data_IF_616557380999
#
_entry.id   IF_616557380999
#
_cell.length_a   1.000
_cell.length_b   1.000
_cell.length_c   1.000
_cell.angle_alpha   90.00
_cell.angle_beta   90.00
_cell.angle_gamma   90.00
#
_symmetry.space_group_name_H-M   'P 1'
#
loop_
_entity.id
_entity.type
_entity.pdbx_description
1 polymer ?
#
# COMPACT_ATOMS: atom_id res chain seq x y z
N UNK A 1 14.81 -19.68 -18.08
CA UNK A 1 13.22 -19.48 -17.71
C UNK A 1 13.48 -18.54 -15.87
N UNK A 2 12.81 -17.85 -15.85
CA UNK A 2 12.58 -17.05 -14.43
C UNK A 2 11.56 -17.52 -13.42
N UNK A 3 11.33 -18.26 -12.43
CA UNK A 3 10.28 -18.87 -11.96
C UNK A 3 9.89 -17.51 -10.35
N UNK A 4 8.87 -17.39 -9.81
CA UNK A 4 8.58 -17.18 -8.53
C UNK A 4 7.60 -18.41 -8.19
N UNK A 5 8.29 -18.58 -6.83
CA UNK A 5 7.19 -19.46 -6.85
C UNK A 5 6.50 -18.67 -5.45
N UNK A 6 5.22 -18.75 -4.84
CA UNK A 6 4.50 -18.24 -3.72
C UNK A 6 4.42 -19.25 -2.54
N UNK A 7 4.90 -20.37 -2.94
CA UNK A 7 4.99 -21.47 -1.82
C UNK A 7 5.76 -21.15 -1.15
N UNK A 8 7.13 -20.52 -1.17
CA UNK A 8 8.32 -20.40 -0.35
C UNK A 8 7.68 -19.37 0.73
N UNK A 9 6.92 -18.85 0.53
CA UNK A 9 6.68 -17.40 1.67
C UNK A 9 5.90 -17.72 2.33
N UNK A 10 5.65 -18.69 3.21
CA UNK A 10 5.13 -19.38 4.23
C UNK A 10 4.75 -18.35 5.33
N UNK A 11 5.37 -18.11 6.29
CA UNK A 11 5.20 -17.23 7.49
C UNK A 11 5.88 -15.73 7.17
N UNK A 12 6.77 -16.17 6.18
CA UNK A 12 8.09 -14.81 5.95
C UNK A 12 8.95 -14.65 4.75
N UNK A 13 8.83 -13.80 4.42
CA UNK A 13 9.40 -13.46 3.32
C UNK A 13 10.77 -12.14 2.98
N UNK A 14 11.62 -12.56 2.41
CA UNK A 14 12.52 -10.78 2.10
C UNK A 14 12.50 -10.19 1.10
N UNK A 15 11.91 -8.84 1.66
CA UNK A 15 11.97 -7.76 0.56
C UNK A 15 13.13 -7.74 0.24
N UNK A 16 13.48 -7.36 -0.75
CA UNK A 16 14.47 -7.23 -1.65
C UNK A 16 14.52 -5.42 -2.72
N UNK A 17 15.05 -4.52 -2.33
CA UNK A 17 14.77 -3.35 -2.84
C UNK A 17 16.32 -3.07 -3.43
N UNK A 18 16.26 -3.13 -4.86
CA UNK A 18 16.71 -2.99 -6.22
C UNK A 18 17.46 -1.55 -6.33
N UNK A 19 19.11 -1.68 -5.34
CA UNK A 19 19.43 -0.30 -5.45
C UNK A 19 20.94 -0.11 -5.55
N UNK A 20 21.88 0.85 -6.05
CA UNK A 20 23.14 0.77 -6.31
C UNK A 20 24.22 0.56 -5.00
N UNK A 21 23.53 1.25 -4.31
CA UNK A 21 24.70 1.56 -3.00
C UNK A 21 24.08 0.97 -2.13
N UNK A 22 23.76 -0.50 -2.10
CA UNK A 22 23.45 -0.85 -0.53
C UNK A 22 22.63 -0.17 0.57
N UNK A 23 22.05 0.88 0.08
CA UNK A 23 21.17 2.37 1.19
C UNK A 23 19.83 2.16 0.89
N UNK A 24 18.96 2.49 1.38
CA UNK A 24 17.60 3.15 1.01
C UNK A 24 17.40 4.13 2.05
N UNK A 25 16.42 4.79 1.65
CA UNK A 25 16.17 5.96 2.76
C UNK A 25 15.36 5.66 3.83
N UNK A 26 15.48 5.93 4.75
CA UNK A 26 14.90 5.44 6.17
C UNK A 26 13.23 5.79 6.27
N UNK A 27 12.93 7.01 5.42
CA UNK A 27 11.66 7.09 5.78
C UNK A 27 10.56 6.18 4.66
N UNK A 28 11.27 6.38 3.48
CA UNK A 28 11.05 5.04 2.27
C UNK A 28 10.87 3.87 3.13
N UNK A 29 11.97 3.60 3.49
CA UNK A 29 11.95 1.84 4.15
C UNK A 29 10.45 1.84 5.13
N UNK A 30 10.89 3.04 6.35
CA UNK A 30 9.70 2.69 7.03
C UNK A 30 8.03 2.97 6.85
N UNK A 31 8.04 3.54 5.76
CA UNK A 31 6.63 3.77 5.33
C UNK A 31 6.03 2.67 4.41
N UNK A 32 7.38 2.17 3.29
CA UNK A 32 7.15 0.64 2.93
C UNK A 32 6.66 -0.37 4.08
N UNK A 33 7.15 -0.35 5.34
CA UNK A 33 7.25 -1.64 6.04
C UNK A 33 5.56 -1.56 6.81
N UNK A 34 5.67 -0.01 7.15
CA UNK A 34 4.36 0.47 7.65
C UNK A 34 2.96 -0.29 6.84
N UNK A 35 3.11 0.22 5.57
CA UNK A 35 2.01 0.01 4.37
C UNK A 35 2.24 -1.37 4.19
N UNK A 36 2.64 -2.15 4.07
CA UNK A 36 2.69 -3.70 3.97
C UNK A 36 2.74 -4.52 5.08
N UNK A 37 2.71 -3.88 6.76
CA UNK A 37 1.92 -4.31 7.49
C UNK A 37 0.33 -3.86 7.94
N UNK A 38 -0.15 -2.69 7.32
CA UNK A 38 -1.31 -2.60 7.01
C UNK A 38 -2.24 -3.37 6.44
N UNK A 39 -1.50 -3.56 4.84
CA UNK A 39 -1.81 -4.56 4.21
C UNK A 39 -1.73 -5.82 5.11
N UNK A 40 -1.16 -6.57 5.50
CA UNK A 40 -1.16 -7.92 6.27
C UNK A 40 -2.32 -7.80 7.04
N UNK A 41 -2.23 -6.83 8.07
CA UNK A 41 -3.39 -6.81 8.92
C UNK A 41 -5.19 -6.66 8.23
N UNK A 42 -4.98 -5.48 7.14
CA UNK A 42 -6.20 -5.59 6.12
C UNK A 42 -6.88 -7.38 5.67
N UNK A 43 -5.68 -8.07 5.27
CA UNK A 43 -6.00 -9.56 4.53
C UNK A 43 -5.67 -10.05 5.45
N UNK A 44 -5.71 -10.29 7.04
CA UNK A 44 -5.84 -11.09 7.93
C UNK A 44 -7.68 -11.10 8.35
N UNK A 45 -7.84 -9.56 8.36
CA UNK A 45 -8.90 -9.04 9.33
C UNK A 45 -10.24 -9.91 7.96
N UNK A 46 -9.67 -9.89 6.68
CA UNK A 46 -10.73 -10.27 5.67
C UNK A 46 -10.64 -11.94 5.65
N UNK A 47 -9.77 -12.85 5.76
CA UNK A 47 -9.36 -14.30 5.71
C UNK A 47 -9.57 -14.70 7.84
N UNK A 48 -9.06 -14.18 8.22
CA UNK A 48 -8.90 -15.09 9.61
C UNK A 48 -9.34 -14.10 10.81
N UNK A 49 -10.91 -13.63 10.84
CA UNK A 49 -11.90 -13.37 12.04
C UNK A 49 -11.44 -13.86 13.59
N UNK A 50 -10.40 -13.09 13.93
CA UNK A 50 -10.35 -13.53 15.48
C UNK A 50 -8.70 -14.07 16.02
N UNK A 51 -7.76 -13.54 15.16
CA UNK A 51 -6.56 -13.68 15.04
C UNK A 51 -6.04 -12.22 14.99
N UNK A 52 -5.39 -12.16 15.76
CA UNK A 52 -4.71 -10.69 15.25
C UNK A 52 -3.36 -11.25 14.42
N UNK A 53 -2.57 -10.03 13.71
CA UNK A 53 -1.13 -10.30 13.41
C UNK A 53 -0.53 -9.05 13.25
N UNK A 54 0.87 -9.09 13.93
CA UNK A 54 2.07 -8.63 14.46
C UNK A 54 2.89 -8.90 12.72
N UNK A 55 3.27 -8.00 11.89
CA UNK A 55 4.62 -8.01 11.09
C UNK A 55 5.47 -6.84 11.62
N UNK A 56 6.65 -8.05 11.95
CA UNK A 56 7.86 -7.75 12.78
C UNK A 56 9.18 -7.42 11.27
N UNK A 57 10.13 -7.21 11.32
CA UNK A 57 11.72 -6.94 10.82
C UNK A 57 12.63 -8.08 11.18
N UNK A 58 13.08 -8.77 10.85
CA UNK A 58 13.73 -9.97 11.70
C UNK A 58 15.21 -9.56 11.27
N UNK A 59 15.54 -8.83 10.23
CA UNK A 59 16.76 -8.75 9.96
C UNK A 59 16.67 -7.82 8.86
N UNK A 60 17.95 -6.70 8.54
CA UNK A 60 18.76 -6.29 7.36
C UNK A 60 19.96 -7.22 7.28
N UNK A 61 20.06 -6.91 5.69
CA UNK A 61 21.51 -7.80 5.39
C UNK A 61 21.99 -6.77 4.01
N UNK A 62 23.17 -7.62 3.51
CA UNK A 62 24.21 -6.92 2.76
C UNK A 62 23.56 -7.16 0.68
N UNK A 63 23.90 -6.63 0.20
CA UNK A 63 23.26 -6.52 -0.84
C UNK A 63 22.05 -5.34 -1.38
N UNK A 64 21.74 -5.22 -2.70
CA UNK A 64 20.81 -4.26 -2.74
C UNK A 64 19.51 -4.95 -1.97
N UNK A 65 18.86 -3.16 -0.98
CA UNK A 65 19.02 -3.31 0.87
C UNK A 65 17.88 -4.29 0.70
N UNK A 66 17.98 -5.28 1.68
CA UNK A 66 16.95 -6.23 2.38
C UNK A 66 16.47 -6.08 3.51
N UNK A 67 14.87 -6.27 3.69
CA UNK A 67 14.40 -6.68 4.73
C UNK A 67 13.38 -8.16 4.89
N UNK A 68 14.11 -8.90 6.17
CA UNK A 68 12.83 -9.88 6.19
C UNK A 68 11.86 -9.60 7.17
N UNK A 69 10.67 -9.71 6.62
CA UNK A 69 9.26 -9.69 7.46
C UNK A 69 8.92 -10.80 7.92
N UNK A 70 8.07 -11.25 9.02
CA UNK A 70 7.28 -12.64 9.18
C UNK A 70 5.97 -11.97 10.13
N UNK A 71 5.28 -12.41 9.98
CA UNK A 71 3.73 -12.32 10.18
C UNK A 71 4.14 -13.46 11.86
N UNK A 72 3.05 -12.88 12.83
CA UNK A 72 3.05 -13.48 14.12
C UNK A 72 1.67 -13.48 14.50
N UNK A 73 1.42 -14.49 14.67
CA UNK A 73 -0.60 -14.68 15.21
C UNK A 73 -0.57 -15.01 16.34
N UNK A 74 -1.46 -14.13 17.09
CA UNK A 74 -2.16 -14.39 18.67
C UNK A 74 -3.62 -14.67 17.69
N UNK A 75 -3.93 -15.65 18.97
CA UNK A 75 -5.16 -16.15 19.05
C UNK A 75 -5.67 -15.14 19.99
N UNK A 76 -7.31 -14.41 19.72
CA UNK A 76 -8.19 -13.51 20.34
C UNK A 76 -9.06 -14.80 21.10
N UNK A 77 -8.97 -15.18 22.23
CA UNK A 77 -9.83 -15.66 23.44
C UNK A 77 -11.00 -16.00 23.03
N UNK A 78 -12.25 -16.01 21.57
CA UNK A 78 -12.96 -16.28 21.24
C UNK A 78 -13.36 -17.87 20.67
N UNK A 79 -14.58 -18.04 20.99
CA UNK A 79 -14.98 -19.50 20.60
C UNK A 79 -15.16 -19.95 19.22
N UNK A 80 -14.73 -18.68 18.06
CA UNK A 80 -15.46 -18.64 16.69
C UNK A 80 -13.36 -19.13 15.89
N UNK A 81 -12.24 -19.39 16.57
CA UNK A 81 -11.37 -19.25 15.52
C UNK A 81 -11.51 -20.85 15.11
N UNK A 82 -12.09 -20.86 13.80
CA UNK A 82 -12.63 -22.21 13.19
C UNK A 82 -11.26 -21.68 12.08
N UNK A 83 -11.15 -22.99 11.72
CA UNK A 83 -9.99 -23.31 10.77
C UNK A 83 -8.97 -22.42 10.39
N UNK A 84 -7.66 -22.17 10.73
CA UNK A 84 -7.17 -21.15 10.46
C UNK A 84 -6.15 -21.22 9.00
N UNK A 85 -6.33 -20.29 8.32
CA UNK A 85 -5.40 -19.99 6.99
C UNK A 85 -3.95 -19.72 8.21
N UNK A 86 -3.45 -20.12 8.55
CA UNK A 86 -1.76 -19.52 9.46
C UNK A 86 -1.07 -19.24 8.48
N UNK A 87 0.00 -18.85 8.04
CA UNK A 87 0.70 -18.43 7.20
C UNK A 87 0.31 -18.39 5.34
N UNK A 88 -0.89 -17.88 5.30
CA UNK A 88 -1.45 -17.33 3.66
C UNK A 88 -1.28 -16.11 3.63
N UNK A 89 -1.29 -15.52 4.52
CA UNK A 89 -1.35 -13.83 4.73
C UNK A 89 0.01 -13.28 3.73
N UNK A 90 1.64 -13.63 4.05
CA UNK A 90 2.38 -13.21 3.38
C UNK A 90 2.35 -13.71 2.15
N UNK A 91 2.00 -15.17 1.81
CA UNK A 91 1.98 -15.56 0.70
C UNK A 91 0.78 -14.82 -0.21
N UNK A 92 -0.46 -14.05 0.23
CA UNK A 92 -1.54 -13.44 -0.56
C UNK A 92 -0.62 -12.10 -0.88
N UNK A 93 -0.03 -11.31 0.08
CA UNK A 93 0.94 -10.17 -0.32
C UNK A 93 1.99 -10.36 -1.63
N UNK A 94 2.83 -11.58 -1.55
CA UNK A 94 3.69 -12.12 -2.47
C UNK A 94 2.90 -12.36 -3.67
N UNK A 95 1.99 -13.10 -3.93
CA UNK A 95 1.24 -13.23 -4.94
C UNK A 95 0.59 -12.14 -5.41
N UNK A 96 -0.18 -11.01 -4.94
CA UNK A 96 -0.34 -9.78 -5.00
C UNK A 96 0.25 -9.00 -5.82
N UNK A 97 1.43 -8.22 -5.34
CA UNK A 97 2.77 -7.89 -5.77
C UNK A 97 2.96 -8.67 -7.03
N UNK A 98 3.15 -9.85 -7.36
CA UNK A 98 3.71 -10.27 -8.41
C UNK A 98 2.61 -10.69 -9.42
N UNK A 99 1.67 -11.25 -9.16
CA UNK A 99 0.48 -11.34 -10.16
C UNK A 99 -0.11 -9.49 -10.93
N UNK A 100 -0.21 -8.97 -9.89
CA UNK A 100 -0.53 -7.45 -10.64
C UNK A 100 0.95 -7.02 -11.43
N UNK A 101 1.33 -6.84 -11.25
CA UNK A 101 2.95 -6.81 -11.73
C UNK A 101 2.78 -6.85 -13.06
N UNK A 102 2.71 -8.77 -13.16
CA UNK A 102 3.08 -9.16 -14.20
C UNK A 102 2.03 -9.11 -15.20
N UNK A 103 0.72 -8.44 -14.83
CA UNK A 103 -0.81 -8.34 -15.47
C UNK A 103 -1.38 -6.95 -16.32
N UNK A 104 -0.06 -6.12 -16.08
CA UNK A 104 -0.02 -4.90 -16.15
C UNK A 104 -0.33 -4.39 -17.61
N UNK A 105 0.69 -5.33 -18.68
CA UNK A 105 0.36 -5.45 -20.19
C UNK A 105 -0.45 -6.58 -21.24
N UNK A 106 -1.61 -6.58 -19.66
CA UNK A 106 -2.55 -7.88 -20.39
C UNK A 106 -2.34 -8.90 -21.64
N UNK A 107 -0.82 -9.15 -21.71
CA UNK A 107 0.14 -10.57 -22.27
C UNK A 107 0.31 -11.21 -21.42
N UNK A 108 -0.98 -11.84 -20.49
CA UNK A 108 -0.34 -13.02 -19.47
C UNK A 108 -1.49 -14.24 -19.77
N UNK A 109 -1.00 -15.31 -19.75
CA UNK A 109 -1.42 -16.11 -19.70
C UNK A 109 -1.88 -17.22 -18.07
N UNK A 110 -2.94 -17.24 -17.92
CA UNK A 110 -3.28 -17.66 -16.13
C UNK A 110 -4.09 -18.97 -16.42
N UNK A 111 -3.38 -20.27 -16.09
CA UNK A 111 -3.29 -21.37 -15.93
C UNK A 111 -3.91 -22.04 -14.83
N UNK A 112 -5.74 -22.06 -14.51
CA UNK A 112 -6.15 -22.35 -12.99
C UNK A 112 -5.88 -24.30 -13.28
N UNK A 113 -5.06 -24.52 -12.04
CA UNK A 113 -4.59 -26.12 -11.76
C UNK A 113 -5.63 -26.10 -10.26
N UNK A 114 -5.30 -27.60 -10.21
CA UNK A 114 -6.33 -28.01 -8.49
C UNK A 114 -5.85 -27.86 -7.62
N UNK A 115 -4.16 -27.84 -7.56
CA UNK A 115 -3.59 -27.12 -6.82
C UNK A 115 -2.54 -25.97 -6.76
N UNK A 116 -2.39 -25.72 -7.96
CA UNK A 116 -1.84 -24.05 -8.11
C UNK A 116 -2.48 -23.70 -8.87
N UNK A 117 -2.25 -22.48 -9.28
CA UNK A 117 -2.31 -21.27 -10.93
C UNK A 117 -0.82 -21.03 -11.01
N UNK A 118 -0.44 -20.77 -12.34
CA UNK A 118 0.26 -20.15 -13.00
C UNK A 118 -0.11 -19.46 -13.54
N UNK A 119 0.82 -17.84 -13.08
CA UNK A 119 0.51 -17.25 -13.97
C UNK A 119 1.91 -16.55 -15.23
N UNK A 120 1.93 -16.43 -16.49
CA UNK A 120 3.14 -16.83 -16.88
C UNK A 120 3.03 -15.58 -17.80
N UNK A 121 4.35 -14.80 -18.81
CA UNK A 121 4.35 -13.49 -18.95
C UNK A 121 5.86 -13.98 -20.02
N UNK A 122 5.35 -13.95 -21.34
CA UNK A 122 6.85 -14.92 -21.51
C UNK A 122 7.70 -15.94 -21.27
N UNK A 123 8.92 -15.80 -20.68
CA UNK A 123 9.77 -16.33 -19.67
C UNK A 123 9.95 -16.02 -18.33
N UNK A 124 8.64 -15.38 -17.80
CA UNK A 124 8.38 -15.16 -16.27
C UNK A 124 7.14 -16.17 -16.53
N UNK A 125 7.44 -16.70 -14.94
CA UNK A 125 6.49 -17.63 -14.86
C UNK A 125 6.14 -17.30 -12.58
N UNK A 126 5.12 -17.11 -12.70
CA UNK A 126 5.04 -17.27 -11.13
C UNK A 126 3.49 -17.94 -10.95
N UNK A 127 4.13 -18.98 -9.77
CA UNK A 127 3.23 -20.39 -9.18
C UNK A 127 3.34 -20.21 -7.89
N UNK A 128 1.53 -20.28 -8.01
CA UNK A 128 0.64 -19.75 -6.91
C UNK A 128 0.15 -20.66 -6.10
N UNK A 129 0.03 -21.40 -4.95
CA UNK A 129 -0.67 -22.22 -4.23
C UNK A 129 -2.20 -22.01 -4.54
N UNK A 130 -3.18 -23.05 -4.29
CA UNK A 130 -4.49 -22.84 -4.65
C UNK A 130 -5.49 -22.02 -3.87
N UNK A 131 -5.08 -22.34 -2.68
CA UNK A 131 -5.13 -21.67 -1.60
C UNK A 131 -5.39 -20.59 -1.19
N UNK A 132 -3.81 -19.92 -1.61
CA UNK A 132 -3.11 -18.53 -1.36
C UNK A 132 -4.09 -17.57 -2.81
N UNK A 133 -4.40 -18.12 -4.55
CA UNK A 133 -4.73 -17.25 -5.19
C UNK A 133 -5.91 -17.16 -4.85
N UNK A 134 -7.14 -17.83 -3.93
CA UNK A 134 -8.14 -17.76 -3.64
C UNK A 134 -8.46 -17.15 -2.59
N UNK A 135 -7.65 -16.74 -1.53
CA UNK A 135 -7.07 -16.06 -0.73
C UNK A 135 -7.48 -14.82 -1.05
N UNK A 136 -5.99 -14.55 -2.02
CA UNK A 136 -5.75 -13.58 -2.43
C UNK A 136 -7.55 -12.80 -3.01
N UNK A 137 -7.43 -13.10 -3.67
CA UNK A 137 -9.28 -12.71 -4.53
C UNK A 137 -10.06 -12.58 -3.43
N UNK A 138 -10.15 -13.07 -2.22
CA UNK A 138 -11.06 -12.20 -1.37
C UNK A 138 -10.55 -10.88 -0.69
N UNK A 139 -8.65 -11.01 -0.39
CA UNK A 139 -7.85 -10.04 0.22
C UNK A 139 -8.53 -8.91 -0.71
N UNK A 140 -8.46 -9.02 -2.28
CA UNK A 140 -8.84 -7.69 -3.47
C UNK A 140 -10.25 -7.30 -2.79
N UNK A 141 -10.76 -7.73 -2.34
CA UNK A 141 -12.12 -6.91 -2.10
C UNK A 141 -12.26 -6.23 -0.59
N UNK A 142 -11.28 -6.13 0.04
CA UNK A 142 -11.30 -4.95 0.90
C UNK A 142 -10.00 -3.98 0.30
N UNK A 143 -11.18 -2.66 0.75
CA UNK A 143 -10.64 -1.53 -0.07
C UNK A 143 -8.86 -1.22 1.04
N UNK A 144 -9.11 -1.51 2.52
CA UNK A 144 -8.12 -1.08 3.07
C UNK A 144 -6.34 -1.99 2.76
N UNK A 145 -6.85 -3.09 2.02
CA UNK A 145 -6.04 -4.29 1.58
C UNK A 145 -5.13 -2.95 0.10
N UNK A 146 -6.32 -3.15 -0.77
CA UNK A 146 -5.80 -2.61 -1.65
C UNK A 146 -4.80 -0.60 -1.42
N UNK A 147 -5.87 -0.15 -0.91
CA UNK A 147 -5.04 0.95 -0.66
C UNK A 147 -3.49 0.63 0.18
N UNK A 148 -3.51 -0.17 1.10
CA UNK A 148 -2.42 -0.44 1.55
C UNK A 148 -1.14 -0.75 0.77
N UNK A 149 -1.91 -1.90 -0.35
CA UNK A 149 -0.63 -2.15 -1.43
C UNK A 149 -0.35 -0.90 -2.65
N UNK A 150 -1.14 -0.31 -2.89
CA UNK A 150 -1.02 0.81 -3.82
C UNK A 150 0.41 1.64 -2.71
N UNK A 151 -0.64 2.06 -1.50
CA UNK A 151 1.06 3.20 -0.68
C UNK A 151 2.47 2.52 -1.11
N UNK A 152 2.00 1.02 -0.95
CA UNK A 152 3.35 0.41 -0.66
C UNK A 152 4.47 0.47 -1.94
N UNK A 153 3.20 0.63 -3.13
CA UNK A 153 3.92 0.97 -4.74
C UNK A 153 4.99 2.08 -4.73
N UNK A 154 3.53 3.57 -4.66
CA UNK A 154 4.14 4.32 -4.38
C UNK A 154 5.09 4.97 -3.67
N UNK A 155 5.24 4.45 -2.57
CA UNK A 155 6.15 4.97 -1.32
C UNK A 155 7.64 4.67 -1.94
N UNK A 156 7.43 3.20 -2.85
CA UNK A 156 8.92 3.00 -3.22
C UNK A 156 8.96 3.52 -5.05
N UNK A 157 8.40 3.16 -5.32
CA UNK A 157 8.42 3.97 -6.59
C UNK A 157 8.74 5.61 -6.65
N UNK A 158 8.61 6.32 -5.69
CA UNK A 158 8.87 7.53 -5.12
C UNK A 158 10.29 7.88 -5.02
N UNK A 159 11.57 6.69 -4.55
CA UNK A 159 12.39 6.75 -4.11
C UNK A 159 13.39 6.72 -5.62
N UNK A 160 13.94 7.89 -5.87
CA UNK A 160 15.08 8.11 -7.07
C UNK A 160 16.48 6.71 -6.65
N UNK A 161 16.27 5.85 -6.02
CA UNK A 161 17.42 4.96 -5.60
C UNK A 161 17.48 3.97 -5.72
N UNK A 162 15.75 3.62 -6.05
CA UNK A 162 15.22 2.49 -6.22
C UNK A 162 14.93 2.27 -7.63
N UNK A 163 15.54 1.01 -7.99
CA UNK A 163 15.26 0.48 -9.40
C UNK A 163 14.02 -0.06 -9.78
N UNK A 164 13.55 -0.71 -8.58
CA UNK A 164 12.61 -2.48 -8.28
C UNK A 164 12.93 -2.92 -7.01
N UNK A 165 11.49 -3.73 -6.96
CA UNK A 165 11.65 -4.56 -5.78
C UNK A 165 11.64 -6.21 -6.47
N UNK A 166 12.11 -7.11 -5.79
CA UNK A 166 11.68 -8.44 -5.58
C UNK A 166 11.62 -8.92 -4.33
N UNK A 167 11.12 -10.31 -4.15
CA UNK A 167 10.42 -11.34 -2.96
C UNK A 167 11.98 -12.53 -3.35
N UNK A 168 12.63 -12.78 -2.03
CA UNK A 168 12.75 -14.29 -1.47
C UNK A 168 12.37 -15.03 -0.20
N UNK A 169 12.96 -15.74 -0.24
CA UNK A 169 12.71 -16.78 0.72
C UNK A 169 13.58 -16.72 2.43
N UNK A 170 14.85 -16.38 2.10
CA UNK A 170 15.75 -15.59 2.63
C UNK A 170 16.24 -15.22 2.48
N UNK A 171 17.70 -14.51 3.67
CA UNK A 171 18.51 -13.08 3.36
C UNK A 171 19.76 -13.53 2.28
N UNK A 172 19.99 -14.77 2.63
CA UNK A 172 21.49 -15.11 2.17
C UNK A 172 20.51 -15.37 0.23
N UNK A 173 19.54 -15.28 0.25
CA UNK A 173 19.09 -15.89 -1.57
C UNK A 173 19.84 -15.20 -2.34
N UNK A 174 19.85 -15.93 -3.32
CA UNK A 174 20.40 -15.13 -4.71
C UNK A 174 19.41 -14.05 -4.98
N UNK A 175 20.17 -13.14 -5.82
CA UNK A 175 18.81 -11.72 -6.33
C UNK A 175 17.76 -12.20 -6.66
N UNK A 176 16.14 -11.81 -6.74
CA UNK A 176 14.96 -12.56 -6.97
C UNK A 176 15.32 -12.41 -8.69
N UNK A 177 15.04 -14.02 -8.63
CA UNK A 177 14.53 -14.21 -10.40
C UNK A 177 13.61 -13.23 -11.15
N UNK A 178 12.63 -12.53 -10.49
CA UNK A 178 12.09 -11.61 -11.32
C UNK A 178 12.00 -10.26 -10.31
N UNK A 179 12.84 -9.29 -10.46
CA UNK A 179 12.49 -8.00 -10.34
C UNK A 179 11.41 -7.20 -10.88
N UNK A 180 10.77 -7.00 -10.11
CA UNK A 180 9.59 -5.50 -10.31
C UNK A 180 10.74 -4.20 -10.58
N UNK A 181 10.03 -3.77 -11.74
CA UNK A 181 10.89 -2.46 -12.42
C UNK A 181 10.10 -1.13 -11.90
N UNK A 182 10.21 -0.21 -11.19
CA UNK A 182 9.98 1.08 -10.62
C UNK A 182 9.33 1.49 -11.68
N UNK A 183 8.59 1.22 -12.62
CA UNK A 183 7.92 1.57 -14.07
C UNK A 183 6.68 1.28 -13.81
N UNK A 184 6.79 -0.30 -13.27
CA UNK A 184 5.55 -1.10 -13.40
C UNK A 184 5.21 -0.76 -11.92
N UNK A 185 6.00 -0.45 -11.06
CA UNK A 185 5.37 0.12 -9.55
C UNK A 185 4.51 1.51 -9.89
N UNK A 186 5.15 2.44 -10.38
CA UNK A 186 4.21 3.59 -11.03
C UNK A 186 2.78 3.21 -11.40
N UNK A 187 2.61 2.21 -12.11
CA UNK A 187 1.33 1.92 -12.86
C UNK A 187 0.46 1.29 -12.08
N UNK A 188 0.91 0.48 -10.98
CA UNK A 188 0.41 0.20 -9.95
C UNK A 188 -0.15 0.68 -8.81
N UNK A 189 0.40 1.76 -8.31
CA UNK A 189 0.18 3.13 -7.31
C UNK A 189 -1.16 3.38 -7.93
N UNK A 190 -1.33 3.80 -8.99
CA UNK A 190 -2.12 4.78 -9.62
C UNK A 190 -3.76 3.86 -9.58
N UNK A 191 -4.05 2.48 -9.17
CA UNK A 191 -4.87 2.06 -9.26
C UNK A 191 -5.65 1.78 -8.28
N UNK A 192 -5.73 2.96 -7.22
CA UNK A 192 -6.83 2.86 -6.23
C UNK A 192 -8.22 2.69 -6.66
N UNK A 193 -8.89 1.88 -6.15
CA UNK A 193 -10.36 1.85 -6.26
C UNK A 193 -10.81 3.19 -5.32
N UNK A 194 -11.68 4.00 -6.12
CA UNK A 194 -12.60 5.10 -4.85
C UNK A 194 -12.84 3.67 -3.58
N UNK A 195 -12.66 4.42 -2.50
CA UNK A 195 -12.84 4.03 -1.76
C UNK A 195 -14.81 4.27 -1.25
N UNK A 196 -15.02 3.03 -1.48
CA UNK A 196 -17.25 2.85 -0.75
C UNK A 196 -17.24 3.20 0.24
N UNK A 197 -16.12 3.04 1.00
CA UNK A 197 -16.32 3.14 2.35
C UNK A 197 -15.25 4.17 2.99
N UNK A 198 -14.94 5.23 2.01
CA UNK A 198 -14.51 6.53 2.68
C UNK A 198 -15.79 7.04 3.40
N UNK A 199 -16.02 6.61 4.90
CA UNK A 199 -16.42 7.47 5.71
C UNK A 199 -15.83 9.04 5.80
N UNK A 200 -16.77 9.88 5.37
CA UNK A 200 -16.82 10.93 5.31
C UNK A 200 -16.73 11.37 6.69
N UNK A 201 -15.74 11.69 7.54
CA UNK A 201 -15.23 12.06 8.87
C UNK A 201 -15.70 13.53 8.25
N UNK A 202 -17.11 14.08 8.66
CA UNK A 202 -16.78 15.27 8.88
C UNK A 202 -16.58 16.19 10.53
N UNK A 203 -15.56 16.35 10.19
CA UNK A 203 -14.55 17.07 11.35
C UNK A 203 -14.62 18.51 11.34
N UNK A 204 -15.08 19.10 11.99
CA UNK A 204 -15.24 20.86 11.58
C UNK A 204 -13.47 21.12 12.06
N UNK A 205 -12.56 21.49 11.33
CA UNK A 205 -11.23 21.91 11.68
C UNK A 205 -10.85 23.07 11.64
N UNK A 206 -9.61 23.96 11.87
CA UNK A 206 -9.20 25.16 11.46
C UNK A 206 -8.09 24.83 10.21
N UNK A 207 -8.37 25.65 9.28
CA UNK A 207 -7.57 25.29 7.95
C UNK A 207 -6.97 26.69 7.55
N UNK A 208 -5.80 27.15 7.24
CA UNK A 208 -4.91 28.02 7.14
C UNK A 208 -4.84 28.24 5.86
N UNK A 209 -5.50 29.08 5.05
CA UNK A 209 -5.36 29.16 3.74
C UNK A 209 -3.99 30.03 3.03
N UNK A 210 -3.81 28.67 2.53
CA UNK A 210 -2.37 29.67 1.08
C UNK A 210 -2.49 29.74 0.14
N UNK A 211 -3.55 29.47 -0.50
CA UNK A 211 -4.04 29.89 -1.98
C UNK A 211 -5.52 29.87 -2.05
N UNK A 212 -6.22 31.16 -1.97
CA UNK A 212 -7.58 30.91 -2.36
C UNK A 212 -8.23 31.02 -4.10
N UNK A 213 -8.79 30.37 -4.40
CA UNK A 213 -9.76 30.63 -5.66
C UNK A 213 -10.89 30.90 -5.40
N UNK A 214 -11.31 32.43 -5.94
CA UNK A 214 -12.26 33.03 -5.68
C UNK A 214 -13.48 32.59 -6.39
N UNK A 215 -13.38 32.26 -7.88
CA UNK A 215 -13.82 31.56 -8.76
C UNK A 215 -14.89 30.63 -8.13
N UNK A 216 -16.36 30.50 -8.39
CA UNK A 216 -17.20 29.00 -7.97
C UNK A 216 -16.93 28.29 -8.91
N UNK A 217 -15.86 27.54 -8.24
CA UNK A 217 -15.21 25.94 -9.59
C UNK A 217 -14.85 24.89 -8.75
N UNK A 218 -14.71 24.35 -9.29
CA UNK A 218 -14.48 22.32 -8.53
C UNK A 218 -12.70 22.41 -8.55
N UNK A 219 -12.29 24.01 -8.67
CA UNK A 219 -10.49 23.76 -8.82
C UNK A 219 -10.11 23.64 -7.26
N UNK A 220 -9.42 23.27 -6.71
CA UNK A 220 -8.42 23.23 -5.64
C UNK A 220 -7.74 24.22 -5.09
N UNK A 221 -8.51 24.10 -3.86
CA UNK A 221 -7.20 25.88 -3.04
C UNK A 221 -6.36 25.34 -2.55
N UNK A 222 -5.40 25.72 -2.06
CA UNK A 222 -4.62 24.88 -0.82
C UNK A 222 -4.60 25.29 0.75
N UNK A 223 -4.95 24.56 1.15
CA UNK A 223 -4.54 24.94 2.53
C UNK A 223 -3.27 24.30 3.76
N UNK A 224 -3.30 25.22 4.82
CA UNK A 224 -2.29 23.89 5.65
C UNK A 224 -3.08 23.70 7.12
N UNK A 225 -3.33 22.10 7.26
CA UNK A 225 -3.77 21.67 8.24
C UNK A 225 -2.83 20.88 8.94
N UNK A 226 -2.88 21.20 10.06
CA UNK A 226 -1.82 20.66 11.18
C UNK A 226 -0.27 20.46 10.88
N UNK A 227 -0.05 21.48 9.78
CA UNK A 227 1.18 21.55 9.01
C UNK A 227 1.69 20.85 8.16
N UNK A 228 0.82 20.34 7.68
CA UNK A 228 0.59 19.33 6.28
C UNK A 228 -0.10 20.23 5.13
N UNK A 229 0.37 20.21 4.44
CA UNK A 229 -0.26 21.26 2.76
C UNK A 229 -1.33 20.15 2.36
N UNK A 230 -2.17 20.49 2.21
CA UNK A 230 -3.68 19.57 1.82
C UNK A 230 -4.22 20.96 0.35
N UNK A 231 -4.95 19.98 0.01
CA UNK A 231 -5.87 20.38 -1.71
C UNK A 231 -6.64 19.75 -1.81
N UNK A 232 -7.97 20.96 -1.66
CA UNK A 232 -9.43 20.71 -1.71
C UNK A 232 -10.18 21.65 -2.23
N UNK A 233 -11.46 21.21 -3.48
CA UNK A 233 -12.32 21.94 -3.52
C UNK A 233 -13.22 22.85 -2.46
N UNK A 234 -13.76 24.10 -2.32
CA UNK A 234 -14.65 24.47 -1.67
C UNK A 234 -15.81 24.09 -2.48
N UNK A 235 -16.74 23.24 -1.79
CA UNK A 235 -17.93 22.63 -2.87
C UNK A 235 -18.95 23.25 -1.85
N UNK A 236 -19.01 23.87 -0.91
CA UNK A 236 -20.21 24.34 0.12
C UNK A 236 -20.82 25.55 -0.74
N UNK A 237 -22.26 25.34 -1.15
CA UNK A 237 -22.51 26.78 -2.01
C UNK A 237 -22.99 27.88 -1.27
N UNK A 238 -22.95 28.02 -0.54
CA UNK A 238 -23.60 28.82 0.74
C UNK A 238 -21.94 30.07 1.17
N UNK A 239 -20.86 29.24 1.02
CA UNK A 239 -20.01 30.08 1.28
C UNK A 239 -19.47 31.22 0.27
N UNK A 240 -19.83 31.16 -0.95
CA UNK A 240 -19.28 31.94 -2.06
C UNK A 240 -20.33 32.76 -1.88
N UNK A 241 -21.62 33.11 -1.57
CA UNK A 241 -22.76 33.50 -0.96
C UNK A 241 -22.62 35.03 -0.06
N UNK A 242 -22.27 34.10 0.93
CA UNK A 242 -22.01 34.83 2.23
C UNK A 242 -20.46 35.63 2.11
N UNK A 243 -19.59 34.69 1.49
CA UNK A 243 -18.18 35.80 1.29
C UNK A 243 -18.13 37.14 0.55
N UNK A 244 -19.01 36.98 -1.07
CA UNK A 244 -19.36 38.24 -1.30
C UNK A 244 -20.69 39.35 -0.50
N UNK A 245 -21.55 38.82 0.07
CA UNK A 245 -21.90 39.29 1.29
C UNK A 245 -20.96 39.84 2.68
N UNK A 246 -19.85 39.88 2.45
CA UNK A 246 -19.22 40.19 3.33
C UNK A 246 -19.52 39.45 4.64
N UNK A 247 -20.45 38.73 5.07
CA UNK A 247 -20.62 37.51 5.97
C UNK A 247 -19.91 37.00 6.51
N UNK A 248 -18.97 36.07 5.66
CA UNK A 248 -18.03 35.15 5.70
C UNK A 248 -16.38 36.53 5.20
N UNK A 249 -15.59 36.76 6.24
CA UNK A 249 -14.06 37.08 5.87
C UNK A 249 -13.12 36.32 5.94
N UNK A 250 -11.77 37.00 5.20
CA UNK A 250 -10.68 35.92 5.10
C UNK A 250 -10.23 36.59 5.94
N UNK A 251 -9.40 36.46 7.10
CA UNK A 251 -8.36 37.19 7.60
C UNK A 251 -6.68 37.16 7.19
N UNK A 252 -6.21 38.07 7.42
CA UNK A 252 -4.78 37.26 7.00
C UNK A 252 -4.29 37.35 8.00
N UNK A 253 -3.41 35.98 8.46
CA UNK A 253 -3.15 35.66 10.23
C UNK A 253 -1.65 35.88 9.53
N UNK A 254 -0.97 37.03 9.84
CA UNK A 254 0.56 37.72 10.45
C UNK A 254 1.27 36.45 10.92
N UNK A 255 2.20 35.58 10.82
CA UNK A 255 3.06 34.49 11.13
C UNK A 255 3.31 34.57 12.68
N UNK A 256 3.30 36.18 13.04
CA UNK A 256 4.02 36.47 14.59
C UNK A 256 2.80 36.75 15.30
N UNK A 257 1.87 36.45 15.55
CA UNK A 257 0.32 36.97 16.32
C UNK A 257 -0.26 34.96 16.69
N UNK A 258 0.09 35.29 17.51
CA UNK A 258 -0.81 33.97 18.29
C UNK A 258 -1.75 34.72 18.96
N UNK A 259 -3.33 34.88 18.38
CA UNK A 259 -4.68 35.05 19.17
C UNK A 259 -5.32 33.33 19.44
N UNK A 260 -4.82 33.18 21.06
CA UNK A 260 -6.07 32.05 21.08
C UNK A 260 -7.01 32.73 21.52
N UNK A 261 -8.65 31.99 20.48
CA UNK A 261 -9.80 31.59 21.11
C UNK A 261 -10.22 30.36 20.73
#
# INVERSE_FOLDING_TARGET
MRVVDISQFENSVVIHFDTEDNRINAYTLASTLVSLADAAKAANNTLNCGYEIEIVVEALGPGSFRAKIRAVYTSSKNLFAKEVLLGVVIGVLGNYIYERTLSVDNKVIVEVKTDEVIVQKGQDRVVIPRNVYDATRKAEKNPNFVKAMSKTFETIASDEKINGIGLVAAMDSPPPNIIIPKMVLQQMATNTPEDPDARVIYEQVDLQIIKAILDKSKRKWEFMWRGIKISAPVVYQPFYVNFFAHEITIAIVDPNFRTIV
#
